data_IF_874442775756
#
_entry.id   IF_874442775756
#
_cell.length_a   1.000
_cell.length_b   1.000
_cell.length_c   1.000
_cell.angle_alpha   90.00
_cell.angle_beta   90.00
_cell.angle_gamma   90.00
#
_symmetry.space_group_name_H-M   'P 1'
#
loop_
_entity.id
_entity.type
_entity.pdbx_description
1 polymer ?
#
# COMPACT_ATOMS: atom_id res chain seq x y z
N UNK A 1 -3.27 14.75 -26.79
CA UNK A 1 -3.35 15.36 -25.66
C UNK A 1 -4.81 14.95 -25.00
N UNK A 2 -6.09 15.57 -25.49
CA UNK A 2 -6.85 15.48 -25.01
C UNK A 2 -7.13 13.81 -24.36
N UNK A 3 -7.28 12.98 -25.29
CA UNK A 3 -7.63 11.77 -24.71
C UNK A 3 -6.29 10.77 -24.01
N UNK A 4 -5.27 11.65 -23.53
CA UNK A 4 -4.28 11.33 -23.06
C UNK A 4 -4.52 11.50 -21.59
N UNK A 5 -4.63 12.76 -21.64
CA UNK A 5 -5.50 13.39 -20.10
C UNK A 5 -6.56 12.44 -19.64
N UNK A 6 -8.11 12.32 -20.31
CA UNK A 6 -8.63 11.42 -19.80
C UNK A 6 -8.40 10.17 -19.39
N UNK A 7 -7.42 9.68 -20.34
CA UNK A 7 -7.19 8.73 -19.29
C UNK A 7 -6.28 8.34 -18.58
N UNK A 8 -5.39 9.62 -18.08
CA UNK A 8 -5.35 9.60 -16.61
C UNK A 8 -5.80 9.91 -16.08
N UNK A 9 -7.04 10.26 -16.19
CA UNK A 9 -7.88 10.78 -15.04
C UNK A 9 -9.20 9.84 -14.59
N UNK A 10 -9.10 8.90 -15.27
CA UNK A 10 -9.85 7.77 -15.63
C UNK A 10 -9.08 6.69 -14.52
N UNK A 11 -7.91 6.43 -14.88
CA UNK A 11 -6.93 5.71 -14.30
C UNK A 11 -7.16 6.40 -12.53
N UNK A 12 -7.03 7.38 -12.97
CA UNK A 12 -6.58 7.84 -10.66
C UNK A 12 -8.04 7.37 -10.43
N UNK A 13 -9.33 7.92 -11.15
CA UNK A 13 -10.09 7.46 -10.34
C UNK A 13 -10.21 5.81 -9.79
N UNK A 14 -9.87 4.81 -10.73
CA UNK A 14 -9.64 4.05 -10.52
C UNK A 14 -8.69 3.44 -9.32
N UNK A 15 -7.66 3.78 -9.36
CA UNK A 15 -6.80 3.55 -8.30
C UNK A 15 -7.13 4.23 -6.75
N UNK A 16 -8.24 5.38 -6.89
CA UNK A 16 -8.76 5.72 -5.73
C UNK A 16 -9.84 5.11 -5.25
N UNK A 17 -10.37 4.10 -6.18
CA UNK A 17 -11.26 3.10 -5.65
C UNK A 17 -10.80 1.90 -5.14
N UNK A 18 -9.81 1.31 -5.72
CA UNK A 18 -9.30 0.08 -5.20
C UNK A 18 -8.48 0.61 -4.25
N UNK A 19 -7.70 1.67 -3.92
CA UNK A 19 -6.88 1.83 -2.65
C UNK A 19 -8.32 1.95 -1.53
N UNK A 20 -9.28 2.34 -2.05
CA UNK A 20 -10.46 2.51 -0.65
C UNK A 20 -10.59 1.25 -0.24
N UNK A 21 -11.42 0.59 -1.28
CA UNK A 21 -11.43 -1.22 -0.95
C UNK A 21 -10.01 -2.15 -0.11
N UNK A 22 -8.87 -1.63 -0.50
CA UNK A 22 -8.12 -2.38 -0.21
C UNK A 22 -7.80 -1.73 1.04
N UNK A 23 -7.33 -0.25 1.34
CA UNK A 23 -8.10 0.38 2.76
C UNK A 23 -8.40 -0.73 3.85
N UNK A 24 -10.11 -1.13 3.17
CA UNK A 24 -11.16 -1.61 3.97
C UNK A 24 -11.01 -2.85 4.23
N UNK A 25 -10.76 -3.72 3.58
CA UNK A 25 -10.16 -5.10 3.37
C UNK A 25 -8.89 -5.29 4.83
N UNK A 26 -8.49 -4.07 4.69
CA UNK A 26 -6.87 -4.21 5.57
C UNK A 26 -7.19 -3.37 7.10
N UNK A 27 -8.26 -3.00 7.12
CA UNK A 27 -8.55 -2.70 8.40
C UNK A 27 -9.18 -3.74 8.95
N UNK A 28 -10.39 -4.28 8.33
CA UNK A 28 -10.44 -5.57 8.68
C UNK A 28 -9.71 -6.77 9.71
N UNK A 29 -8.10 -6.89 8.78
CA UNK A 29 -7.03 -7.92 8.91
C UNK A 29 -6.61 -6.87 10.18
N UNK A 30 -6.54 -5.91 10.50
CA UNK A 30 -6.03 -5.12 11.44
C UNK A 30 -6.94 -5.33 12.60
N UNK A 31 -8.20 -5.11 12.92
CA UNK A 31 -9.08 -5.68 13.67
C UNK A 31 -9.07 -7.07 14.52
N UNK A 32 -9.17 -8.01 13.55
CA UNK A 32 -9.01 -9.20 14.21
C UNK A 32 -7.63 -9.63 14.18
N UNK A 33 -6.10 -8.87 13.67
CA UNK A 33 -5.53 -9.04 14.40
C UNK A 33 -4.92 -8.70 15.59
N UNK A 34 -5.77 -7.47 15.92
CA UNK A 34 -5.57 -7.09 17.47
C UNK A 34 -6.72 -7.66 18.39
N UNK A 35 -7.98 -8.32 18.26
CA UNK A 35 -8.16 -9.31 18.77
C UNK A 35 -7.24 -10.89 19.42
N UNK A 36 -6.65 -11.18 18.47
CA UNK A 36 -5.28 -12.09 18.59
C UNK A 36 -4.60 -11.07 19.62
N UNK A 37 -4.17 -10.52 19.83
CA UNK A 37 -3.43 -9.19 20.77
C UNK A 37 -2.37 -8.47 19.99
N UNK A 38 -1.84 -8.43 18.67
CA UNK A 38 -1.46 -7.41 17.74
C UNK A 38 -1.79 -6.39 18.18
N UNK A 39 -0.89 -5.05 18.21
CA UNK A 39 -1.18 -3.73 18.02
C UNK A 39 -1.69 -3.11 16.67
N UNK A 40 -2.82 -3.15 17.52
CA UNK A 40 -3.15 -1.96 16.34
C UNK A 40 -2.74 -0.86 15.24
N UNK A 41 -2.16 -0.81 14.06
CA UNK A 41 -1.15 0.08 13.88
C UNK A 41 -1.85 0.83 12.10
N UNK A 42 -3.07 0.33 12.24
CA UNK A 42 -4.05 0.67 11.01
C UNK A 42 -4.19 2.54 10.73
N UNK A 43 -4.23 2.94 11.92
CA UNK A 43 -4.15 4.09 12.02
C UNK A 43 -3.00 4.97 12.24
N UNK A 44 -2.16 4.79 12.10
CA UNK A 44 -0.63 4.96 11.70
C UNK A 44 -0.94 4.82 10.34
N UNK A 45 -0.64 3.89 9.89
CA UNK A 45 -0.67 3.83 7.77
C UNK A 45 -2.18 5.18 7.66
N UNK A 46 -3.22 4.90 7.88
CA UNK A 46 -4.02 5.70 7.62
C UNK A 46 -3.54 7.41 8.09
N UNK A 47 -2.56 7.47 8.99
CA UNK A 47 -1.81 9.17 9.15
C UNK A 47 -1.16 9.32 8.02
N UNK A 48 -0.15 8.11 7.71
CA UNK A 48 0.63 8.25 6.95
C UNK A 48 0.20 8.36 5.33
N UNK A 49 -0.93 8.05 4.85
CA UNK A 49 -1.32 7.93 3.83
C UNK A 49 -1.78 9.85 3.86
N UNK A 50 -2.77 10.48 4.69
CA UNK A 50 -2.88 11.25 5.07
C UNK A 50 -1.60 12.60 4.88
N UNK A 51 -0.95 12.26 5.75
CA UNK A 51 0.72 13.15 5.45
C UNK A 51 0.93 13.15 4.05
N UNK A 52 1.00 12.09 3.53
CA UNK A 52 1.50 12.15 1.65
C UNK A 52 0.32 13.06 1.10
N UNK A 53 -0.54 13.09 0.87
CA UNK A 53 -1.94 13.87 -0.09
C UNK A 53 -1.58 14.91 1.06
N UNK A 54 -1.25 15.35 2.24
CA UNK A 54 -1.30 17.22 2.27
C UNK A 54 0.10 17.41 1.84
N UNK A 55 1.46 16.71 1.94
CA UNK A 55 2.61 17.06 1.77
C UNK A 55 2.00 17.50 0.10
N UNK A 56 1.81 16.30 -0.64
CA UNK A 56 1.68 16.61 -2.23
C UNK A 56 1.07 17.99 -2.50
N UNK A 57 0.43 18.14 -2.14
CA UNK A 57 -0.89 19.42 -2.19
C UNK A 57 -0.14 20.71 -2.37
N UNK A 58 0.65 20.29 -1.17
CA UNK A 58 1.87 21.63 -0.80
C UNK A 58 2.68 22.09 -1.43
N UNK A 59 3.52 20.60 -1.79
CA UNK A 59 4.32 20.73 -3.08
C UNK A 59 3.80 21.10 -4.52
N UNK A 60 2.96 20.63 -4.75
CA UNK A 60 2.36 21.12 -5.99
C UNK A 60 2.13 22.49 -6.14
N UNK A 61 1.63 23.03 -4.83
CA UNK A 61 0.85 24.72 -4.49
C UNK A 61 2.63 25.51 -5.24
N UNK A 62 3.38 24.99 -4.06
CA UNK A 62 5.05 25.60 -4.29
C UNK A 62 5.71 25.70 -6.10
N UNK A 63 5.27 24.61 -6.66
CA UNK A 63 5.75 24.08 -7.69
C UNK A 63 5.09 25.01 -8.86
N UNK A 64 3.45 24.83 -9.10
CA UNK A 64 2.79 25.97 -9.45
C UNK A 64 3.20 27.48 -9.02
N UNK A 65 3.52 28.17 -8.25
CA UNK A 65 3.84 29.91 -7.59
C UNK A 65 4.90 29.92 -8.53
N UNK A 66 5.78 28.78 -8.40
CA UNK A 66 7.54 29.50 -8.77
C UNK A 66 6.99 29.27 -10.13
N UNK A 67 6.29 28.25 -10.94
CA UNK A 67 6.27 28.24 -12.70
C UNK A 67 5.63 29.57 -13.03
N UNK A 68 4.82 30.42 -12.23
CA UNK A 68 4.15 30.82 -12.69
C UNK A 68 5.05 32.20 -12.31
N UNK A 69 5.85 32.55 -11.57
CA UNK A 69 6.84 33.76 -10.96
C UNK A 69 7.84 33.89 -12.04
N UNK A 70 8.44 31.96 -12.50
CA UNK A 70 9.64 32.30 -13.53
C UNK A 70 9.11 32.64 -15.07
N UNK A 71 7.74 32.28 -15.54
CA UNK A 71 7.09 33.05 -16.68
C UNK A 71 6.99 34.48 -16.13
N UNK A 72 6.60 35.27 -15.36
CA UNK A 72 6.26 36.56 -14.80
C UNK A 72 7.48 37.25 -15.30
N UNK A 73 8.72 36.79 -15.00
CA UNK A 73 10.12 37.59 -14.96
C UNK A 73 10.28 36.75 -16.81
N UNK A 74 10.71 36.04 -17.43
CA UNK A 74 10.77 35.70 -18.57
C UNK A 74 9.92 36.46 -19.82
N UNK A 75 8.66 37.11 -19.43
CA UNK A 75 7.97 37.49 -20.65
C UNK A 75 7.79 38.70 -20.06
N UNK A 76 8.18 40.07 -21.14
CA UNK A 76 7.87 41.36 -21.22
C UNK A 76 5.69 41.35 -21.53
N UNK A 77 5.22 41.82 -20.19
CA UNK A 77 3.48 41.55 -21.08
C UNK A 77 3.18 42.50 -21.85
N UNK A 78 3.07 42.20 -23.20
CA UNK A 78 2.07 42.71 -24.22
C UNK A 78 0.87 42.02 -24.42
N UNK A 79 -0.06 42.89 -24.76
CA UNK A 79 -1.43 41.96 -24.79
C UNK A 79 -1.27 40.26 -25.93
N UNK A 80 -0.66 40.28 -27.07
CA UNK A 80 -0.64 39.11 -27.54
C UNK A 80 0.25 38.03 -26.79
N UNK A 81 0.83 38.29 -25.82
CA UNK A 81 2.09 37.48 -25.02
C UNK A 81 1.14 36.71 -24.01
N UNK A 82 0.18 37.81 -23.84
CA UNK A 82 -0.90 37.28 -22.73
C UNK A 82 -1.66 35.74 -23.10
N UNK A 83 -1.96 35.94 -23.87
CA UNK A 83 -2.58 34.34 -24.69
C UNK A 83 -1.93 32.93 -24.42
N UNK A 84 -0.56 33.44 -24.93
CA UNK A 84 0.58 32.88 -24.93
C UNK A 84 0.92 31.79 -23.59
N UNK A 85 1.03 33.17 -23.28
CA UNK A 85 1.39 33.00 -21.59
C UNK A 85 0.53 32.30 -20.42
N UNK A 86 -1.00 32.35 -20.58
CA UNK A 86 -2.21 31.83 -20.08
C UNK A 86 -1.55 30.13 -20.57
N UNK A 87 -1.98 30.01 -21.58
CA UNK A 87 -1.35 28.54 -22.40
C UNK A 87 -0.68 28.21 -21.71
N UNK A 88 0.82 28.58 -21.42
CA UNK A 88 1.74 27.59 -21.19
C UNK A 88 1.33 27.84 -19.40
N UNK A 89 1.26 28.55 -18.80
CA UNK A 89 0.79 28.59 -17.43
C UNK A 89 0.27 26.95 -17.49
N UNK A 90 -1.24 26.59 -17.70
CA UNK A 90 -2.28 25.87 -18.26
C UNK A 90 -1.48 24.57 -17.98
N UNK A 91 -0.44 24.63 -19.15
CA UNK A 91 -0.03 23.07 -19.38
C UNK A 91 0.63 22.34 -18.51
N UNK A 92 1.63 23.67 -17.76
CA UNK A 92 2.82 23.30 -16.53
C UNK A 92 1.53 23.14 -15.43
N UNK A 93 0.81 23.53 -14.86
CA UNK A 93 0.33 23.23 -14.16
C UNK A 93 -0.69 22.16 -14.18
N UNK A 94 -1.06 21.29 -15.44
CA UNK A 94 -1.67 20.24 -15.80
C UNK A 94 -0.19 18.74 -15.67
N UNK A 95 0.81 19.42 -15.85
CA UNK A 95 1.94 18.68 -16.10
C UNK A 95 2.48 18.43 -14.58
N UNK A 96 2.49 19.10 -13.91
CA UNK A 96 3.13 19.57 -12.47
C UNK A 96 1.74 18.40 -11.81
N UNK A 97 0.81 18.65 -11.73
CA UNK A 97 -0.28 18.07 -10.74
C UNK A 97 -0.23 16.36 -11.46
N UNK A 98 -0.16 15.82 -12.28
CA UNK A 98 0.23 14.81 -13.02
C UNK A 98 1.08 14.26 -12.36
N UNK A 99 2.27 14.71 -12.86
CA UNK A 99 3.97 13.84 -12.11
C UNK A 99 3.11 13.97 -10.69
N UNK A 100 2.78 15.07 -9.98
CA UNK A 100 2.69 14.81 -8.47
C UNK A 100 1.49 13.38 -7.93
N UNK A 101 0.90 13.33 -8.93
CA UNK A 101 -0.45 12.30 -8.38
C UNK A 101 0.27 11.12 -8.55
N UNK A 102 1.36 11.20 -9.82
CA UNK A 102 2.26 9.74 -10.17
C UNK A 102 3.02 9.05 -8.78
N UNK A 103 3.52 9.95 -8.96
CA UNK A 103 4.30 10.16 -7.22
C UNK A 103 3.82 9.74 -6.13
N UNK A 104 2.76 10.07 -5.48
CA UNK A 104 1.73 10.19 -4.57
C UNK A 104 1.27 8.31 -4.30
N UNK A 105 1.04 8.18 -5.92
CA UNK A 105 0.20 7.39 -5.97
C UNK A 105 1.17 6.39 -5.61
N UNK A 106 2.32 6.21 -6.09
CA UNK A 106 3.62 5.31 -6.34
C UNK A 106 3.73 5.05 -4.49
N UNK A 107 4.17 6.24 -3.84
CA UNK A 107 4.51 6.35 -2.39
C UNK A 107 3.39 5.49 -1.72
N UNK A 108 1.79 5.75 -1.82
CA UNK A 108 0.65 5.07 -1.17
C UNK A 108 0.81 4.09 -1.57
N UNK A 109 1.16 3.31 -2.42
CA UNK A 109 1.17 2.09 -3.27
C UNK A 109 1.80 0.71 -2.25
N UNK A 110 3.68 2.10 -2.05
CA UNK A 110 4.68 1.21 -1.67
C UNK A 110 4.58 1.62 0.37
N UNK A 111 3.40 1.93 0.84
CA UNK A 111 3.48 1.93 2.16
C UNK A 111 2.11 0.97 2.45
N UNK A 112 1.35 1.19 1.92
CA UNK A 112 0.55 0.07 1.83
C UNK A 112 0.55 -1.28 1.46
N UNK A 113 1.66 -2.07 0.39
CA UNK A 113 2.00 -3.39 0.49
C UNK A 113 3.26 -3.71 1.42
N UNK A 114 3.89 -2.35 2.06
CA UNK A 114 5.14 -2.30 3.02
C UNK A 114 4.16 -2.97 4.31
N UNK A 115 2.71 -2.38 4.47
CA UNK A 115 1.95 -2.87 6.04
C UNK A 115 1.13 -3.95 5.31
N UNK A 116 1.12 -4.41 4.29
CA UNK A 116 0.16 -5.86 4.03
C UNK A 116 1.22 -6.38 4.56
N UNK A 117 2.22 -6.62 3.78
CA UNK A 117 3.45 -7.88 4.21
C UNK A 117 4.22 -7.47 5.73
N UNK A 118 4.02 -6.77 6.50
CA UNK A 118 4.24 -7.05 7.80
C UNK A 118 3.04 -7.54 8.61
N UNK A 119 1.69 -7.39 8.08
CA UNK A 119 0.51 -8.08 8.72
C UNK A 119 0.75 -9.44 7.97
N UNK A 120 1.02 -9.71 7.00
CA UNK A 120 1.15 -10.78 6.66
C UNK A 120 2.43 -11.86 7.42
N UNK A 121 3.29 -11.14 7.64
CA UNK A 121 4.22 -11.47 8.72
C UNK A 121 3.96 -12.10 9.54
N UNK A 122 2.93 -11.58 10.39
CA UNK A 122 2.51 -11.48 12.30
C UNK A 122 1.15 -12.10 11.57
N UNK A 123 0.59 -12.29 10.86
CA UNK A 123 -0.34 -13.53 10.92
C UNK A 123 0.42 -15.14 10.85
N UNK A 124 1.02 -14.88 9.62
CA UNK A 124 2.23 -16.25 9.80
C UNK A 124 2.78 -16.69 11.11
N UNK A 125 3.77 -15.96 11.58
CA UNK A 125 4.41 -16.10 12.96
C UNK A 125 3.27 -16.64 13.74
N UNK A 126 2.03 -15.73 14.10
CA UNK A 126 0.91 -16.69 15.36
C UNK A 126 -0.08 -17.86 14.79
N UNK A 127 0.19 -17.84 13.60
CA UNK A 127 -0.13 -19.43 12.66
C UNK A 127 0.27 -20.52 12.86
N UNK A 128 1.86 -20.32 13.36
CA UNK A 128 3.18 -20.91 13.97
C UNK A 128 3.11 -21.42 15.14
N UNK A 129 2.60 -20.69 16.10
CA UNK A 129 2.71 -20.78 17.43
C UNK A 129 1.22 -21.82 17.79
N UNK A 130 0.08 -21.22 17.04
CA UNK A 130 -0.70 -21.86 17.38
C UNK A 130 -1.04 -23.28 16.87
N UNK A 131 -0.08 -23.60 15.60
CA UNK A 131 0.07 -24.93 15.09
C UNK A 131 0.59 -25.39 15.95
N UNK A 132 2.18 -24.79 16.49
CA UNK A 132 2.90 -25.93 17.74
C UNK A 132 1.97 -25.82 18.83
N UNK A 133 1.31 -25.45 19.21
CA UNK A 133 0.84 -25.58 20.53
C UNK A 133 -0.42 -26.46 20.30
N UNK A 134 -1.31 -26.32 19.65
CA UNK A 134 -2.22 -27.57 19.24
C UNK A 134 -1.33 -29.00 18.30
N UNK A 135 -0.35 -28.85 18.09
CA UNK A 135 0.69 -30.19 18.02
C UNK A 135 1.31 -30.87 19.62
N UNK A 136 1.73 -29.87 20.33
CA UNK A 136 2.21 -30.52 21.62
C UNK A 136 1.44 -30.86 22.55
N UNK A 137 0.13 -29.96 22.57
CA UNK A 137 -0.84 -30.39 23.20
C UNK A 137 -1.58 -32.33 22.75
N UNK A 138 -1.61 -31.85 21.62
CA UNK A 138 -1.91 -33.31 21.16
C UNK A 138 -1.23 -34.31 20.94
N UNK A 139 0.50 -34.18 21.55
CA UNK A 139 1.17 -34.94 21.43
C UNK A 139 1.19 -35.40 23.22
N UNK A 140 0.94 -34.18 24.06
CA UNK A 140 0.54 -34.94 25.58
C UNK A 140 -0.22 -35.95 25.39
N UNK A 141 -1.62 -35.86 24.89
CA UNK A 141 -2.60 -36.79 24.82
C UNK A 141 -2.08 -38.22 24.29
N UNK A 142 -1.49 -38.13 22.77
CA UNK A 142 -0.83 -39.11 22.62
C UNK A 142 0.61 -39.92 23.18
N UNK A 143 1.42 -38.99 23.42
CA UNK A 143 2.32 -39.84 24.30
C UNK A 143 2.39 -40.94 25.33
N UNK A 144 0.56 -41.09 25.82
CA UNK A 144 -0.40 -41.98 27.01
C UNK A 144 -0.49 -43.05 25.79
N UNK A 145 -0.38 -43.32 24.82
CA UNK A 145 -1.05 -44.19 23.58
C UNK A 145 -0.46 -44.49 22.76
N UNK A 146 0.70 -44.46 22.42
CA UNK A 146 1.66 -45.92 21.73
C UNK A 146 2.74 -45.11 20.21
N UNK A 147 3.71 -45.58 20.44
CA UNK A 147 4.90 -45.78 19.05
C UNK A 147 5.18 -44.39 18.79
N UNK A 148 6.49 -44.10 18.90
CA UNK A 148 7.43 -42.85 18.81
C UNK A 148 8.19 -42.50 18.02
N UNK A 149 7.87 -43.73 17.09
CA UNK A 149 8.91 -44.19 16.04
C UNK A 149 8.08 -44.16 14.18
N UNK A 150 6.64 -44.18 14.22
CA UNK A 150 6.06 -43.60 12.96
C UNK A 150 5.75 -41.96 12.84
N UNK A 151 5.08 -41.53 13.69
CA UNK A 151 5.14 -40.32 13.72
C UNK A 151 6.05 -38.90 13.44
N UNK A 152 7.48 -39.95 14.03
CA UNK A 152 8.27 -38.68 13.17
C UNK A 152 8.49 -38.60 11.49
N UNK A 153 8.37 -39.31 10.85
CA UNK A 153 8.50 -39.22 9.46
C UNK A 153 7.18 -39.05 8.85
N UNK A 154 5.92 -38.62 9.36
CA UNK A 154 4.80 -38.30 8.88
C UNK A 154 4.93 -36.99 9.31
N UNK A 155 5.43 -35.94 10.40
CA UNK A 155 5.75 -35.07 10.37
C UNK A 155 6.61 -33.98 9.51
N UNK A 156 7.75 -34.74 9.14
CA UNK A 156 8.89 -34.58 7.91
C UNK A 156 7.94 -34.19 6.74
N UNK A 157 7.34 -35.07 6.37
CA UNK A 157 6.86 -35.27 5.25
C UNK A 157 5.73 -33.83 5.00
N UNK A 158 4.70 -33.61 6.31
CA UNK A 158 3.57 -33.39 6.40
C UNK A 158 3.91 -31.33 6.48
N UNK A 159 5.52 -31.26 7.08
CA UNK A 159 5.95 -29.34 6.81
C UNK A 159 6.74 -29.51 5.81
N UNK A 160 7.11 -30.21 4.80
CA UNK A 160 8.02 -30.23 3.50
C UNK A 160 6.72 -29.75 2.73
N UNK A 161 5.73 -30.33 2.43
CA UNK A 161 4.09 -30.52 1.94
C UNK A 161 3.66 -28.82 2.00
N UNK A 162 3.29 -28.78 3.20
CA UNK A 162 2.58 -27.07 4.00
C UNK A 162 3.75 -25.91 3.58
N UNK A 163 4.82 -26.20 4.06
CA UNK A 163 6.14 -25.00 3.45
C UNK A 163 5.78 -24.95 1.92
N UNK A 164 5.51 -25.62 1.01
CA UNK A 164 5.60 -25.60 -0.44
C UNK A 164 4.22 -24.86 -0.78
N UNK A 165 3.07 -25.04 0.17
CA UNK A 165 1.14 -25.02 0.08
C UNK A 165 1.74 -23.78 0.11
N UNK A 166 2.35 -22.83 1.72
CA UNK A 166 2.42 -21.84 1.64
C UNK A 166 2.90 -20.41 0.55
N UNK A 167 3.95 -21.22 -0.38
CA UNK A 167 4.95 -20.58 -1.18
C UNK A 167 3.81 -20.61 -2.59
N UNK A 168 3.08 -21.63 -2.67
CA UNK A 168 2.32 -21.56 -3.61
C UNK A 168 1.39 -20.86 -3.75
N UNK A 169 0.73 -20.04 -2.54
CA UNK A 169 0.19 -19.23 -2.05
C UNK A 169 0.11 -17.92 -1.96
N UNK A 170 1.38 -17.96 -1.63
CA UNK A 170 1.51 -16.51 -1.41
C UNK A 170 1.87 -15.50 -2.89
#
# INVERSE_FOLDING_TARGET
MILSILYRIINQYNFFKELKICLHELSIVNDTLEVLGARNQYCRLHNWIIRIIIGSIVYILFDAANAIYSISISYKIDNYTVELVYKFVCICLITIYIVYIQISNVLICGIVLGYTCSRFHQVNDRLHVLYSDLIENNADYRYKNQNKSILVRERTIEVKNRKQSIWILM
#
